data_IF_123537655803
#
_entry.id   IF_123537655803
#
_cell.length_a   1.000
_cell.length_b   1.000
_cell.length_c   1.000
_cell.angle_alpha   90.00
_cell.angle_beta   90.00
_cell.angle_gamma   90.00
#
_symmetry.space_group_name_H-M   'P 1'
#
loop_
_entity.id
_entity.type
_entity.pdbx_description
1 polymer ?
#
# COMPACT_ATOMS: atom_id res chain seq x y z
N UNK A 1 30.90 -40.96 -52.68
CA UNK A 1 30.15 -39.35 -53.25
C UNK A 1 28.84 -39.75 -52.14
N UNK A 2 28.39 -38.44 -51.77
CA UNK A 2 27.47 -38.26 -50.85
C UNK A 2 27.26 -38.62 -49.42
N UNK A 3 27.67 -37.49 -48.44
CA UNK A 3 26.51 -37.01 -47.35
C UNK A 3 26.05 -36.33 -47.28
N UNK A 4 24.22 -36.03 -47.08
CA UNK A 4 23.86 -35.43 -47.68
C UNK A 4 23.38 -34.71 -46.05
N UNK A 5 24.08 -33.68 -45.85
CA UNK A 5 23.98 -32.95 -44.46
C UNK A 5 22.90 -32.18 -44.88
N UNK A 6 21.48 -32.01 -45.01
CA UNK A 6 20.30 -31.58 -44.75
C UNK A 6 20.03 -31.47 -43.35
N UNK A 7 20.97 -30.29 -42.58
CA UNK A 7 20.64 -29.58 -41.46
C UNK A 7 19.82 -28.86 -41.53
N UNK A 8 18.48 -28.66 -41.45
CA UNK A 8 17.53 -27.35 -41.33
C UNK A 8 18.02 -26.60 -39.96
N UNK A 9 17.97 -25.32 -40.19
CA UNK A 9 18.35 -24.41 -38.88
C UNK A 9 17.40 -24.82 -37.63
N UNK A 10 17.98 -25.46 -36.24
CA UNK A 10 17.32 -25.30 -35.09
C UNK A 10 16.45 -23.83 -35.34
N UNK A 11 15.03 -24.15 -35.49
CA UNK A 11 14.10 -22.52 -35.35
C UNK A 11 14.09 -22.60 -34.34
N UNK A 12 14.73 -21.49 -33.32
CA UNK A 12 14.64 -21.25 -32.12
C UNK A 12 12.76 -21.12 -31.80
N UNK A 13 12.69 -21.97 -30.99
CA UNK A 13 11.59 -22.27 -30.05
C UNK A 13 11.15 -21.01 -29.07
N UNK A 14 10.69 -19.81 -29.05
CA UNK A 14 10.74 -19.14 -28.43
C UNK A 14 10.43 -19.48 -26.92
N UNK A 15 11.53 -19.07 -26.28
CA UNK A 15 12.02 -19.81 -24.95
C UNK A 15 10.59 -19.66 -24.07
N UNK A 16 9.87 -21.15 -23.72
CA UNK A 16 9.00 -21.03 -23.00
C UNK A 16 8.45 -20.21 -21.98
N UNK A 17 9.61 -19.77 -21.09
CA UNK A 17 9.78 -18.57 -20.10
C UNK A 17 9.37 -16.98 -20.42
N UNK A 18 9.75 -16.81 -21.59
CA UNK A 18 9.47 -15.52 -22.19
C UNK A 18 7.79 -15.23 -22.87
N UNK A 19 7.17 -16.40 -23.41
CA UNK A 19 6.26 -16.63 -23.48
C UNK A 19 5.23 -16.52 -22.38
N UNK A 20 5.28 -17.18 -21.46
CA UNK A 20 5.10 -16.84 -19.82
C UNK A 20 5.43 -15.70 -19.29
N UNK A 21 6.38 -15.11 -19.20
CA UNK A 21 6.73 -13.51 -18.91
C UNK A 21 5.75 -12.41 -19.58
N UNK A 22 5.51 -12.81 -20.75
CA UNK A 22 4.79 -11.84 -21.64
C UNK A 22 3.27 -12.36 -21.19
N UNK A 23 2.71 -13.10 -21.09
CA UNK A 23 1.41 -13.38 -20.96
C UNK A 23 1.63 -13.06 -19.07
N UNK A 24 1.90 -13.08 -18.27
CA UNK A 24 2.43 -12.34 -17.11
C UNK A 24 2.14 -10.61 -16.88
N UNK A 25 2.98 -9.99 -18.22
CA UNK A 25 2.96 -8.87 -17.83
C UNK A 25 1.43 -7.91 -19.08
N UNK A 26 1.04 -8.97 -20.00
CA UNK A 26 -0.10 -8.34 -20.04
C UNK A 26 -1.42 -8.92 -19.17
N UNK A 27 -1.51 -9.68 -18.17
CA UNK A 27 -2.39 -9.88 -17.10
C UNK A 27 -1.94 -9.05 -15.88
N UNK A 28 -1.52 -7.59 -16.33
CA UNK A 28 -0.50 -7.00 -15.18
C UNK A 28 -0.20 -7.85 -13.72
N UNK A 29 0.26 -8.79 -13.51
CA UNK A 29 0.60 -9.92 -12.34
C UNK A 29 1.76 -9.29 -12.60
N UNK A 30 2.49 -8.65 -12.18
CA UNK A 30 3.88 -7.47 -11.84
C UNK A 30 4.38 -8.42 -11.01
N UNK A 31 4.21 -8.66 -9.49
CA UNK A 31 4.95 -9.47 -8.37
C UNK A 31 5.03 -10.80 -8.96
N UNK A 32 4.15 -11.31 -9.85
CA UNK A 32 4.50 -12.97 -9.97
C UNK A 32 5.61 -12.87 -10.98
N UNK A 33 5.35 -11.70 -12.00
CA UNK A 33 6.78 -12.05 -13.06
C UNK A 33 8.36 -11.04 -12.66
N UNK A 34 8.10 -11.08 -11.81
CA UNK A 34 9.26 -10.34 -11.20
C UNK A 34 9.44 -11.55 -10.67
N UNK A 35 9.19 -12.35 -9.19
CA UNK A 35 9.03 -13.31 -8.98
C UNK A 35 9.47 -14.75 -9.66
N UNK A 36 9.25 -14.73 -10.89
CA UNK A 36 9.04 -15.48 -11.76
C UNK A 36 10.57 -15.88 -12.43
N UNK A 37 11.14 -14.46 -12.47
CA UNK A 37 12.29 -13.90 -13.34
C UNK A 37 13.95 -14.27 -12.07
N UNK A 38 13.27 -13.53 -10.34
CA UNK A 38 14.22 -14.31 -9.93
C UNK A 38 14.31 -15.55 -9.98
N UNK A 39 13.54 -16.79 -9.81
CA UNK A 39 13.54 -17.86 -9.76
C UNK A 39 14.08 -18.72 -10.75
N UNK A 40 14.15 -17.77 -12.20
CA UNK A 40 15.28 -18.79 -13.38
C UNK A 40 16.54 -17.91 -12.95
N UNK A 41 16.86 -16.74 -12.47
CA UNK A 41 18.39 -15.84 -12.37
C UNK A 41 18.95 -16.83 -11.23
N UNK A 42 18.36 -17.54 -10.44
CA UNK A 42 18.63 -18.58 -8.94
C UNK A 42 18.71 -20.04 -9.36
N UNK A 43 19.74 -20.62 -8.56
CA UNK A 43 19.75 -21.91 -8.35
C UNK A 43 19.30 -22.85 -7.46
N UNK A 44 17.85 -21.99 -7.34
CA UNK A 44 17.12 -22.66 -6.49
C UNK A 44 16.08 -23.47 -6.72
N UNK A 45 15.78 -24.25 -7.94
CA UNK A 45 14.87 -24.50 -8.53
C UNK A 45 14.72 -25.71 -8.70
N UNK A 46 15.86 -26.53 -7.53
CA UNK A 46 15.79 -27.87 -7.67
C UNK A 46 14.76 -28.25 -6.67
N UNK A 47 14.32 -27.75 -5.59
CA UNK A 47 13.36 -28.59 -4.70
C UNK A 47 12.34 -27.68 -4.63
N UNK A 48 11.56 -26.93 -4.80
CA UNK A 48 10.18 -26.93 -4.93
C UNK A 48 8.83 -27.74 -5.51
N UNK A 49 8.01 -28.28 -4.98
CA UNK A 49 7.17 -28.75 -5.54
C UNK A 49 6.22 -27.69 -6.22
N UNK A 50 5.72 -28.09 -7.49
CA UNK A 50 4.91 -27.66 -8.05
C UNK A 50 3.67 -26.51 -7.34
N UNK A 51 3.32 -26.85 -6.52
CA UNK A 51 1.93 -26.28 -5.37
C UNK A 51 2.62 -25.26 -4.55
N UNK A 52 3.81 -25.48 -4.23
CA UNK A 52 4.64 -24.73 -3.40
C UNK A 52 5.38 -23.13 -4.50
N UNK A 53 5.87 -23.78 -5.54
CA UNK A 53 5.71 -22.64 -6.01
C UNK A 53 4.83 -21.90 -6.95
N UNK A 54 3.81 -22.66 -7.35
CA UNK A 54 2.78 -21.58 -7.78
C UNK A 54 1.77 -20.82 -6.69
N UNK A 55 2.10 -21.33 -5.03
CA UNK A 55 1.73 -20.60 -4.37
C UNK A 55 2.12 -19.56 -3.89
N UNK A 56 3.96 -19.94 -3.63
CA UNK A 56 4.84 -18.39 -3.72
C UNK A 56 4.70 -17.79 -4.68
N UNK A 57 4.65 -17.80 -6.37
CA UNK A 57 4.74 -16.77 -7.39
C UNK A 57 2.83 -15.80 -6.70
N UNK A 58 1.81 -17.10 -6.63
CA UNK A 58 1.07 -16.25 -6.30
C UNK A 58 0.75 -15.04 -4.90
N UNK A 59 1.66 -15.62 -4.16
CA UNK A 59 1.56 -14.60 -2.45
C UNK A 59 2.34 -13.32 -2.95
N UNK A 60 3.60 -13.53 -4.03
CA UNK A 60 4.39 -12.30 -3.94
C UNK A 60 3.64 -11.90 -5.11
N UNK A 61 2.78 -11.91 -6.17
CA UNK A 61 1.70 -10.96 -6.91
C UNK A 61 0.62 -10.20 -5.70
N UNK A 62 0.17 -11.00 -4.53
CA UNK A 62 -0.72 -10.60 -3.55
C UNK A 62 0.14 -9.29 -2.49
N UNK A 63 1.40 -9.46 -2.53
CA UNK A 63 2.15 -8.56 -1.52
C UNK A 63 2.68 -7.04 -2.53
N UNK A 64 2.40 -7.55 -3.84
CA UNK A 64 2.62 -6.68 -4.43
C UNK A 64 1.49 -5.53 -4.68
N UNK A 65 0.16 -6.47 -4.94
CA UNK A 65 -1.21 -5.64 -4.88
C UNK A 65 -1.48 -4.56 -3.56
N UNK A 66 -0.80 -5.39 -2.31
CA UNK A 66 -1.43 -4.78 -1.58
C UNK A 66 -0.75 -3.73 -1.16
N UNK A 67 0.91 -3.48 -1.16
CA UNK A 67 1.71 -2.82 -0.98
C UNK A 67 1.68 -1.64 -2.19
N UNK A 68 1.04 -1.39 -3.38
CA UNK A 68 0.86 -0.62 -4.05
C UNK A 68 -0.63 -0.25 -3.99
N UNK A 69 -1.82 -1.31 -3.21
CA UNK A 69 -3.02 0.07 -2.69
C UNK A 69 -2.30 0.71 -1.14
N UNK A 70 -1.66 0.62 -0.66
CA UNK A 70 -1.37 0.91 0.83
C UNK A 70 -0.55 2.04 0.21
N UNK A 71 0.47 2.40 -0.80
CA UNK A 71 0.96 3.41 -1.51
C UNK A 71 0.40 4.59 -1.81
N UNK A 72 -0.57 3.84 -2.62
CA UNK A 72 -1.83 4.58 -3.39
C UNK A 72 -2.73 5.50 -1.95
N UNK A 73 -2.63 4.81 -1.18
CA UNK A 73 -4.10 5.22 0.11
C UNK A 73 -2.86 6.16 0.55
N UNK A 74 -2.14 6.09 0.94
CA UNK A 74 -1.37 7.06 1.43
C UNK A 74 -0.98 8.17 1.00
N UNK A 75 -0.46 8.31 -0.83
CA UNK A 75 -0.40 9.03 -1.49
C UNK A 75 -1.16 10.52 -1.25
N UNK A 76 -2.78 9.46 -1.13
CA UNK A 76 -3.68 10.31 -1.25
C UNK A 76 -4.28 10.90 -0.17
N UNK A 77 -3.88 10.14 1.14
CA UNK A 77 -3.82 10.90 1.81
C UNK A 77 -2.70 12.51 2.28
N UNK A 78 -1.95 12.12 1.46
CA UNK A 78 -1.45 13.68 1.76
C UNK A 78 -0.84 14.09 2.95
N UNK A 79 -0.55 13.38 3.79
CA UNK A 79 0.28 13.77 5.25
C UNK A 79 1.22 14.57 5.50
N UNK A 80 1.63 14.98 6.16
CA UNK A 80 2.11 16.22 6.37
C UNK A 80 3.15 15.82 7.03
N UNK A 81 3.72 14.62 7.39
CA UNK A 81 4.98 13.91 8.00
C UNK A 81 4.89 12.50 7.14
N UNK A 82 6.04 12.35 6.25
CA UNK A 82 6.36 11.23 5.71
C UNK A 82 6.71 10.04 6.31
N UNK A 83 7.46 10.62 7.65
CA UNK A 83 8.31 9.36 8.24
C UNK A 83 7.41 9.31 9.93
N UNK A 84 5.90 9.33 9.40
CA UNK A 84 5.26 8.92 11.12
C UNK A 84 5.24 7.41 10.90
N UNK A 85 5.42 7.37 11.97
CA UNK A 85 5.07 5.94 12.48
C UNK A 85 4.51 5.55 14.05
N UNK A 86 3.68 4.45 14.67
CA UNK A 86 3.60 4.36 15.83
C UNK A 86 4.36 3.25 16.91
N UNK A 87 5.28 3.08 15.89
CA UNK A 87 6.11 1.96 16.09
C UNK A 87 7.31 3.16 17.12
N UNK A 88 7.35 4.41 16.22
CA UNK A 88 8.92 5.42 16.24
C UNK A 88 8.44 6.40 17.44
N UNK A 89 7.48 6.43 18.43
CA UNK A 89 6.37 7.25 19.35
C UNK A 89 7.48 7.01 20.63
N UNK A 90 8.27 8.32 20.83
CA UNK A 90 9.08 7.67 21.97
C UNK A 90 7.92 8.22 23.32
N UNK A 91 7.42 7.17 24.10
CA UNK A 91 6.64 7.13 25.15
C UNK A 91 7.73 7.40 26.58
N UNK A 92 8.99 7.69 26.50
CA UNK A 92 9.80 8.07 27.90
C UNK A 92 10.01 9.50 27.77
N UNK A 93 9.69 10.51 27.05
CA UNK A 93 8.95 11.85 27.37
C UNK A 93 7.99 11.59 28.15
N UNK A 94 7.97 12.47 29.69
CA UNK A 94 6.32 13.43 30.32
C UNK A 94 5.64 13.92 29.62
N UNK A 95 4.91 13.08 28.56
CA UNK A 95 3.72 13.13 28.07
C UNK A 95 2.12 13.31 28.12
N UNK A 96 2.42 11.91 29.38
CA UNK A 96 1.25 11.77 29.33
C UNK A 96 0.83 10.66 28.25
N UNK A 97 1.68 10.03 27.54
CA UNK A 97 0.85 8.98 26.76
C UNK A 97 1.04 7.58 27.41
N UNK A 98 0.51 7.43 27.51
CA UNK A 98 0.20 5.20 27.72
C UNK A 98 0.62 4.40 26.42
N UNK A 99 1.63 3.90 26.67
CA UNK A 99 1.96 2.55 25.54
C UNK A 99 0.88 1.89 25.54
N UNK A 100 -0.02 1.47 26.28
CA UNK A 100 -0.92 0.74 26.26
C UNK A 100 -1.94 0.98 25.57
N UNK A 101 -2.80 2.08 25.87
CA UNK A 101 -3.60 3.18 25.26
C UNK A 101 -3.43 3.06 23.79
N UNK A 102 -1.80 3.85 23.04
CA UNK A 102 -1.30 3.66 21.73
C UNK A 102 -1.57 2.79 21.09
N UNK A 103 -1.13 1.20 21.33
CA UNK A 103 -1.50 -0.03 20.79
C UNK A 103 -3.20 -0.17 20.58
N UNK A 104 -3.67 0.15 21.92
CA UNK A 104 -4.76 0.08 21.42
C UNK A 104 -6.10 0.83 20.22
N UNK A 105 -5.73 1.72 19.71
CA UNK A 105 -5.75 2.81 19.08
C UNK A 105 -4.98 2.69 17.92
N UNK A 106 -4.23 1.74 17.66
CA UNK A 106 -2.98 1.23 16.42
C UNK A 106 -4.12 0.36 16.24
N UNK A 107 -4.72 -0.61 16.73
CA UNK A 107 -5.81 -1.59 16.23
C UNK A 107 -6.89 -0.52 15.55
N UNK A 108 -7.04 0.07 15.55
CA UNK A 108 -7.73 1.01 14.69
C UNK A 108 -9.18 0.73 14.97
N UNK A 109 -9.87 -0.31 15.42
CA UNK A 109 -11.35 -0.42 16.44
C UNK A 109 -11.86 0.70 16.33
N UNK A 110 -11.98 2.05 16.85
CA UNK A 110 -12.54 3.10 17.34
C UNK A 110 -13.06 3.19 15.96
N UNK A 111 -12.08 3.21 14.69
CA UNK A 111 -12.89 3.27 13.26
C UNK A 111 -13.50 2.75 12.51
N UNK A 112 -13.64 1.40 12.84
CA UNK A 112 -14.58 0.41 13.24
C UNK A 112 -16.02 0.79 13.82
N UNK A 113 -15.82 1.10 14.75
CA UNK A 113 -16.82 1.38 15.58
C UNK A 113 -17.72 2.68 15.06
N UNK A 114 -17.33 3.77 14.39
CA UNK A 114 -17.61 4.82 14.14
C UNK A 114 -16.87 6.06 15.39
N UNK A 115 -16.09 5.89 16.07
CA UNK A 115 -15.94 6.27 17.63
C UNK A 115 -14.95 7.55 17.23
N UNK A 116 -15.10 8.97 17.72
CA UNK A 116 -14.23 10.18 17.24
C UNK A 116 -13.36 9.94 18.58
N UNK A 117 -12.05 10.05 17.75
CA UNK A 117 -10.85 9.99 18.43
C UNK A 117 -9.92 11.68 18.86
N UNK A 118 -10.45 12.39 19.89
CA UNK A 118 -9.63 13.71 20.03
C UNK A 118 -8.30 13.53 20.50
N UNK A 119 -7.41 13.66 20.37
CA UNK A 119 -5.87 14.32 20.97
C UNK A 119 -5.84 15.61 21.32
N UNK A 120 -5.69 15.84 22.43
CA UNK A 120 -5.60 17.34 23.21
C UNK A 120 -4.37 16.99 23.87
N UNK A 121 -3.83 18.73 24.31
CA UNK A 121 -2.27 19.09 25.01
C UNK A 121 -1.63 20.14 24.52
N UNK A 122 -0.92 20.95 25.07
CA UNK A 122 0.08 22.13 24.74
C UNK A 122 0.55 21.94 22.92
N UNK A 123 0.67 23.02 22.64
CA UNK A 123 1.50 23.02 21.03
C UNK A 123 2.94 22.38 21.16
N UNK A 124 3.35 21.82 20.37
CA UNK A 124 4.39 20.96 20.05
C UNK A 124 4.72 19.63 20.40
N UNK A 125 3.62 19.12 21.19
CA UNK A 125 3.78 17.79 21.63
C UNK A 125 3.42 16.60 20.87
N UNK A 126 3.72 16.63 19.81
CA UNK A 126 3.40 15.55 18.23
C UNK A 126 2.22 15.33 18.47
N UNK A 127 1.03 16.03 18.67
CA UNK A 127 -0.49 15.81 17.97
C UNK A 127 -0.80 15.24 16.73
N UNK A 128 0.21 16.26 15.86
CA UNK A 128 0.30 16.34 14.62
C UNK A 128 0.73 14.93 13.80
N UNK A 129 1.76 14.86 14.65
CA UNK A 129 2.34 13.04 14.64
C UNK A 129 1.67 12.48 15.03
N UNK A 130 0.82 12.48 15.83
CA UNK A 130 0.13 10.94 16.76
C UNK A 130 -0.89 10.67 15.27
N UNK A 131 -2.07 11.74 15.07
CA UNK A 131 -2.59 11.69 14.03
C UNK A 131 -2.04 11.42 13.12
N UNK A 132 -1.04 11.38 12.21
CA UNK A 132 -0.97 11.00 11.18
C UNK A 132 -0.33 10.04 11.26
N UNK A 133 0.26 9.48 12.40
CA UNK A 133 1.06 8.13 12.30
C UNK A 133 -0.41 6.76 12.75
N UNK A 134 -1.31 7.03 13.20
CA UNK A 134 -2.43 6.54 13.37
C UNK A 134 -3.17 6.54 11.67
N UNK A 135 -2.89 7.72 10.68
CA UNK A 135 -3.67 7.66 10.06
C UNK A 135 -3.03 6.58 8.99
N UNK A 136 -1.37 6.36 8.94
CA UNK A 136 -0.67 5.46 8.28
C UNK A 136 -1.21 4.12 8.37
N UNK A 137 -1.32 3.73 9.78
CA UNK A 137 -1.96 2.30 10.15
C UNK A 137 -3.14 2.46 9.45
N UNK A 138 -3.89 3.17 9.37
CA UNK A 138 -5.52 2.75 8.60
C UNK A 138 -5.18 2.94 7.52
N UNK A 139 -4.07 3.45 7.00
CA UNK A 139 -3.57 3.16 5.04
C UNK A 139 -3.44 1.44 5.54
N UNK A 140 -2.87 1.02 5.94
CA UNK A 140 -2.26 -0.18 6.02
C UNK A 140 -3.10 -1.06 5.97
N UNK A 141 -3.89 -0.90 7.00
CA UNK A 141 -5.48 -1.48 7.04
C UNK A 141 -5.95 -1.55 5.45
N UNK A 142 -6.20 -0.68 4.78
CA UNK A 142 -6.81 -0.48 3.48
C UNK A 142 -7.72 0.30 3.44
N UNK A 143 -7.97 1.61 4.56
CA UNK A 143 -8.94 2.33 4.80
C UNK A 143 -8.59 3.72 4.47
N UNK A 144 -9.21 4.59 3.60
CA UNK A 144 -9.24 5.26 2.77
C UNK A 144 -9.22 6.59 3.95
N UNK A 145 -8.09 7.11 4.26
CA UNK A 145 -8.14 8.50 4.79
C UNK A 145 -7.62 10.07 4.43
N UNK A 146 -8.24 10.71 5.02
CA UNK A 146 -7.79 12.31 4.55
C UNK A 146 -7.08 13.14 5.63
N UNK A 147 -6.06 13.84 5.57
CA UNK A 147 -5.70 14.78 6.45
C UNK A 147 -5.39 15.96 5.73
N UNK A 148 -5.91 17.10 6.53
CA UNK A 148 -6.27 18.49 6.42
C UNK A 148 -6.50 19.10 7.70
N UNK A 149 -5.61 20.38 7.61
CA UNK A 149 -5.88 21.55 8.56
C UNK A 149 -7.55 22.17 8.42
N UNK A 150 -8.07 21.90 9.73
CA UNK A 150 -9.22 22.12 10.26
C UNK A 150 -9.95 23.66 9.34
N UNK A 151 -9.06 24.81 9.64
CA UNK A 151 -9.75 26.08 8.77
C UNK A 151 -8.95 25.92 7.36
N UNK A 152 -8.10 25.16 6.97
CA UNK A 152 -7.89 25.08 5.53
C UNK A 152 -9.09 24.34 4.68
N UNK A 153 -9.53 23.43 5.76
CA UNK A 153 -10.62 22.76 5.18
C UNK A 153 -12.27 23.19 4.95
N UNK A 154 -12.28 23.87 5.79
CA UNK A 154 -13.14 25.09 5.69
C UNK A 154 -13.50 25.99 5.28
N UNK A 155 -11.94 26.74 4.64
CA UNK A 155 -11.89 27.29 3.55
C UNK A 155 -12.76 26.91 2.53
N UNK A 156 -11.69 25.61 1.99
CA UNK A 156 -12.29 24.97 0.64
C UNK A 156 -13.56 24.39 0.40
N UNK A 157 -13.82 24.30 1.34
CA UNK A 157 -15.24 23.76 1.62
C UNK A 157 -16.48 25.57 1.47
N UNK A 158 -16.19 26.46 2.07
CA UNK A 158 -16.76 27.59 1.49
C UNK A 158 -16.38 28.20 0.18
N UNK A 159 -15.16 28.06 -0.54
CA UNK A 159 -15.22 28.43 -1.82
C UNK A 159 -16.00 27.46 -2.99
N UNK A 160 -16.28 26.15 -2.26
CA UNK A 160 -16.69 25.20 -3.09
C UNK A 160 -18.25 25.42 -2.75
N UNK A 161 -18.84 25.81 -2.40
CA UNK A 161 -19.99 26.66 -1.47
C UNK A 161 -20.46 27.50 -2.67
N UNK A 162 -19.55 28.38 -2.94
CA UNK A 162 -19.99 29.66 -4.09
C UNK A 162 -19.62 29.47 -5.19
N UNK A 163 -19.08 28.35 -5.62
CA UNK A 163 -18.67 27.42 -6.71
C UNK A 163 -19.92 26.63 -7.39
N UNK A 164 -21.04 26.27 -6.68
CA UNK A 164 -21.91 25.34 -6.75
C UNK A 164 -21.26 23.79 -6.66
N UNK A 165 -20.25 23.82 -6.14
CA UNK A 165 -19.55 22.60 -6.37
C UNK A 165 -19.03 21.85 -5.03
N UNK A 166 -20.37 22.29 -3.80
CA UNK A 166 -20.01 21.76 -3.10
C UNK A 166 -20.07 19.89 -2.89
N UNK A 167 -21.28 19.55 -3.34
CA UNK A 167 -21.81 18.21 -3.69
C UNK A 167 -20.28 17.19 -4.24
N UNK A 168 -19.63 17.60 -4.81
CA UNK A 168 -18.63 16.94 -5.39
C UNK A 168 -17.68 16.99 -4.55
N UNK A 169 -17.36 17.82 -3.42
CA UNK A 169 -16.53 17.70 -1.86
C UNK A 169 -16.86 17.09 -1.25
N UNK A 170 -18.13 17.10 -0.76
CA UNK A 170 -18.92 16.37 0.08
C UNK A 170 -18.97 14.49 0.00
N UNK A 171 -19.10 14.68 -1.19
CA UNK A 171 -19.15 12.90 -1.61
C UNK A 171 -17.62 12.30 -1.71
N UNK A 172 -16.48 13.22 -1.66
CA UNK A 172 -14.95 12.84 -1.15
C UNK A 172 -14.77 12.80 -0.22
N UNK A 173 -15.39 13.48 1.12
CA UNK A 173 -15.53 13.34 2.27
C UNK A 173 -16.19 12.05 2.62
N UNK A 174 -17.39 11.72 2.22
CA UNK A 174 -18.40 10.30 2.45
C UNK A 174 -17.32 9.21 2.19
N UNK A 175 -16.66 9.27 1.00
CA UNK A 175 -15.76 7.94 0.55
C UNK A 175 -14.33 8.18 1.60
N UNK A 176 -14.07 8.65 2.42
CA UNK A 176 -13.16 8.60 3.67
C UNK A 176 -13.64 7.81 4.50
N UNK A 177 -13.34 6.68 5.37
CA UNK A 177 -13.60 5.64 6.28
C UNK A 177 -12.70 6.60 7.45
N UNK A 178 -12.86 8.00 7.52
CA UNK A 178 -12.15 8.54 8.54
C UNK A 178 -13.38 8.05 10.15
#
# INVERSE_FOLDING_TARGET
METNNKTTPITAEKDRNSISLDLMHRMRLHGMSAAFSENLQATFAETMTPDSFLNWLLSREWDYRTARNIERLVKNANFRYDDASVAQIDYNLPRGLDRNQMERLASLDFIRKGENLFITGCSGTGKSYLATALGYEACKAGMRVLYANASKLMGTLKIAKNKGTIETELKKLEKTQL
#
